data_IF_209610305806
#
_entry.id   IF_209610305806
#
_cell.length_a   1.000
_cell.length_b   1.000
_cell.length_c   1.000
_cell.angle_alpha   90.00
_cell.angle_beta   90.00
_cell.angle_gamma   90.00
#
_symmetry.space_group_name_H-M   'P 1'
#
loop_
_entity.id
_entity.type
_entity.pdbx_description
1 polymer ?
#
# COMPACT_ATOMS: atom_id res chain seq x y z
N UNK A 1 7.75 15.47 -3.82
CA UNK A 1 8.33 14.45 -3.00
C UNK A 1 7.44 13.49 -2.47
N UNK A 2 6.66 13.93 -1.71
CA UNK A 2 5.80 13.03 -0.88
C UNK A 2 5.22 11.75 -1.78
N UNK A 3 4.40 12.12 -2.84
CA UNK A 3 3.49 11.05 -3.67
C UNK A 3 4.20 10.33 -4.25
N UNK A 4 6.07 10.59 -4.71
CA UNK A 4 6.68 9.51 -5.05
C UNK A 4 7.49 8.60 -3.99
N UNK A 5 7.17 9.35 -3.01
CA UNK A 5 7.58 8.39 -1.25
C UNK A 5 6.52 7.58 -1.39
N UNK A 6 4.83 8.09 -1.17
CA UNK A 6 3.94 7.25 -1.08
C UNK A 6 3.92 5.84 -1.86
N UNK A 7 4.19 6.11 -3.34
CA UNK A 7 3.66 5.00 -4.54
C UNK A 7 5.03 4.25 -4.30
N UNK A 8 6.44 4.25 -4.02
CA UNK A 8 7.24 3.72 -3.50
C UNK A 8 7.43 2.67 -2.85
N UNK A 9 6.72 3.21 -1.75
CA UNK A 9 6.44 2.88 0.13
C UNK A 9 5.44 1.38 -0.37
N UNK A 10 4.06 1.87 -1.18
CA UNK A 10 3.15 0.42 -1.59
C UNK A 10 3.90 -0.50 -2.45
N UNK A 11 4.36 0.10 -3.65
CA UNK A 11 5.41 -0.92 -4.58
C UNK A 11 6.01 -1.97 -3.14
N UNK A 12 7.19 -1.44 -2.19
CA UNK A 12 7.97 -2.21 -1.75
C UNK A 12 6.80 -3.07 -0.79
N UNK A 13 5.87 -2.88 -0.03
CA UNK A 13 4.79 -3.18 0.50
C UNK A 13 4.34 -4.49 -0.10
N UNK A 14 3.99 -4.22 -1.58
CA UNK A 14 3.69 -5.06 -2.49
C UNK A 14 4.70 -6.33 -2.69
N UNK A 15 5.56 -5.97 -2.54
CA UNK A 15 6.89 -7.46 -2.64
C UNK A 15 6.83 -8.33 -1.59
N UNK A 16 6.89 -7.31 -0.41
CA UNK A 16 6.85 -8.21 0.89
C UNK A 16 5.91 -9.00 1.27
N UNK A 17 4.85 -8.25 0.91
CA UNK A 17 3.24 -9.45 0.98
C UNK A 17 3.61 -10.35 -0.21
N UNK A 18 3.75 -10.25 -1.02
CA UNK A 18 4.28 -11.55 -2.01
C UNK A 18 5.46 -12.27 -1.60
N UNK A 19 6.42 -11.96 -1.03
CA UNK A 19 7.21 -12.57 -0.34
C UNK A 19 7.08 -13.52 0.74
N UNK A 20 6.67 -13.10 1.57
CA UNK A 20 5.87 -13.48 2.91
C UNK A 20 4.51 -14.80 2.91
N UNK A 21 3.37 -14.36 2.09
CA UNK A 21 2.71 -14.96 1.21
C UNK A 21 3.16 -16.26 1.14
N UNK A 22 4.44 -16.04 -0.35
CA UNK A 22 4.71 -17.38 -0.90
C UNK A 22 5.48 -17.91 0.25
N UNK A 23 6.18 -17.53 1.16
CA UNK A 23 6.90 -18.15 2.52
C UNK A 23 6.22 -19.23 2.78
N UNK A 24 4.99 -18.50 3.30
CA UNK A 24 3.88 -19.60 4.11
C UNK A 24 3.76 -20.73 3.76
N UNK A 25 2.98 -20.34 1.98
CA UNK A 25 2.08 -21.43 1.28
C UNK A 25 3.50 -23.04 1.20
N UNK A 26 4.45 -22.17 1.12
CA UNK A 26 5.33 -23.47 0.95
C UNK A 26 5.69 -24.15 2.26
N UNK A 27 5.63 -23.41 3.38
CA UNK A 27 5.89 -24.02 4.97
C UNK A 27 5.54 -25.57 4.90
N UNK A 28 5.87 -26.19 5.24
CA UNK A 28 5.49 -28.16 5.76
C UNK A 28 4.75 -28.39 6.34
N UNK A 29 4.57 -27.34 7.46
CA UNK A 29 3.95 -27.36 9.08
C UNK A 29 2.61 -26.98 8.87
N UNK A 30 1.83 -25.91 7.99
CA UNK A 30 1.14 -25.24 7.46
C UNK A 30 -0.12 -26.35 7.00
N UNK A 31 -0.89 -27.05 7.47
CA UNK A 31 -2.06 -27.35 7.29
C UNK A 31 -3.34 -26.42 6.35
N UNK A 32 -3.76 -26.66 5.30
CA UNK A 32 -5.12 -25.77 4.64
C UNK A 32 -5.38 -24.57 5.43
N UNK A 33 -6.21 -25.32 6.57
CA UNK A 33 -7.09 -24.46 7.62
C UNK A 33 -5.91 -23.17 7.82
N UNK A 34 -5.15 -23.54 8.39
CA UNK A 34 -3.87 -22.87 8.90
C UNK A 34 -3.17 -21.43 7.78
N UNK A 35 -3.49 -21.94 6.75
CA UNK A 35 -3.40 -21.26 5.25
C UNK A 35 -4.19 -20.53 5.08
N UNK A 36 -5.49 -20.66 4.95
CA UNK A 36 -6.84 -19.93 4.82
C UNK A 36 -6.69 -19.07 6.21
N UNK A 37 -6.81 -19.69 7.22
CA UNK A 37 -6.55 -18.29 8.55
C UNK A 37 -6.13 -17.36 8.58
N UNK A 38 -4.69 -17.44 7.78
CA UNK A 38 -3.25 -16.47 7.59
C UNK A 38 -3.76 -15.84 6.24
N UNK A 39 -4.38 -16.35 5.49
CA UNK A 39 -5.08 -15.60 3.94
C UNK A 39 -5.82 -14.45 4.75
N UNK A 40 -6.81 -14.65 5.35
CA UNK A 40 -7.91 -14.12 5.88
C UNK A 40 -7.54 -12.90 6.70
N UNK A 41 -6.07 -13.40 7.45
CA UNK A 41 -5.73 -11.80 8.35
C UNK A 41 -4.92 -11.01 7.28
N UNK A 42 -4.20 -11.30 6.39
CA UNK A 42 -2.90 -10.85 5.57
C UNK A 42 -3.92 -10.04 4.50
N UNK A 43 -4.83 -10.73 3.93
CA UNK A 43 -5.27 -9.76 2.76
C UNK A 43 -5.99 -8.31 3.14
N UNK A 44 -7.08 -8.43 4.18
CA UNK A 44 -7.53 -7.30 4.33
C UNK A 44 -6.39 -6.44 5.84
N UNK A 45 -5.21 -6.63 5.47
CA UNK A 45 -4.30 -5.17 6.32
C UNK A 45 -3.13 -5.00 5.03
N UNK A 46 -3.07 -5.92 3.89
CA UNK A 46 -2.59 -5.20 2.43
C UNK A 46 -3.19 -4.74 1.81
N UNK A 47 -4.59 -4.57 1.88
CA UNK A 47 -5.89 -3.92 1.48
C UNK A 47 -5.73 -2.35 2.37
N UNK A 48 -5.88 -2.33 3.29
CA UNK A 48 -6.23 -1.18 4.15
C UNK A 48 -4.67 -0.63 3.69
N UNK A 49 -3.45 -0.71 3.94
CA UNK A 49 -2.08 -0.55 3.64
C UNK A 49 -2.20 0.11 2.06
N UNK A 50 -2.96 -0.42 1.31
CA UNK A 50 -2.64 0.02 0.20
C UNK A 50 -3.49 1.63 0.05
N UNK A 51 -4.74 1.45 0.62
CA UNK A 51 -5.57 2.51 0.64
C UNK A 51 -4.96 3.33 1.21
N UNK A 52 -4.21 3.68 2.46
CA UNK A 52 -3.78 4.36 3.15
C UNK A 52 -2.30 5.17 1.93
N UNK A 53 -1.13 4.30 1.51
CA UNK A 53 -0.39 4.57 0.42
C UNK A 53 -1.30 5.56 -0.50
N UNK A 54 -2.58 5.25 -1.08
CA UNK A 54 -3.46 5.53 -2.26
C UNK A 54 -3.86 6.98 -1.79
N UNK A 55 -4.65 7.01 -0.41
CA UNK A 55 -4.97 8.55 -0.07
C UNK A 55 -4.52 9.38 0.52
N UNK A 56 -3.16 8.91 0.66
CA UNK A 56 -1.77 10.19 1.03
C UNK A 56 -1.43 10.53 -0.15
N UNK A 57 -0.96 9.56 -1.21
CA UNK A 57 -0.74 10.10 -2.45
C UNK A 57 -1.73 11.20 -3.26
N UNK A 58 -3.11 10.73 -2.90
CA UNK A 58 -4.14 11.63 -3.54
C UNK A 58 -4.85 13.19 -2.99
N UNK A 59 -4.37 13.10 -1.28
CA UNK A 59 -4.17 14.10 -0.48
C UNK A 59 -2.94 14.75 -1.19
N UNK A 60 -1.96 14.29 -1.09
CA UNK A 60 -0.45 15.37 -1.68
C UNK A 60 -0.84 15.94 -2.83
N UNK A 61 -1.25 15.46 -3.60
CA UNK A 61 -1.44 15.37 -5.06
C UNK A 61 -2.54 17.03 -5.23
N UNK A 62 -3.55 16.77 -4.12
CA UNK A 62 -4.80 17.48 -4.43
C UNK A 62 -3.98 19.26 -3.66
N UNK A 63 -3.34 19.02 -3.02
CA UNK A 63 -2.55 20.55 -2.15
C UNK A 63 -2.05 20.72 -2.92
N UNK A 64 -0.90 19.84 -3.68
CA UNK A 64 0.31 20.43 -4.71
C UNK A 64 -1.06 21.10 -5.73
N UNK A 65 -2.01 20.44 -5.98
CA UNK A 65 -2.91 21.22 -7.55
C UNK A 65 -3.27 22.79 -6.77
N UNK A 66 -3.99 22.95 -5.87
CA UNK A 66 -4.30 23.88 -5.10
C UNK A 66 -3.16 24.92 -4.70
N UNK A 67 -2.69 24.68 -4.36
CA UNK A 67 -1.48 25.57 -3.96
C UNK A 67 -0.43 26.53 -5.64
N UNK A 68 -0.70 25.05 -6.44
CA UNK A 68 0.06 25.74 -7.90
C UNK A 68 -1.34 26.79 -8.20
N UNK A 69 -2.32 26.17 -8.19
CA UNK A 69 -3.56 27.02 -8.61
C UNK A 69 -3.63 28.75 -7.96
N UNK A 70 -3.27 28.58 -6.81
CA UNK A 70 -2.93 29.57 -6.13
C UNK A 70 -1.87 30.80 -6.48
N UNK A 71 -1.07 30.04 -6.72
CA UNK A 71 0.11 30.58 -7.31
C UNK A 71 -0.13 31.59 -8.69
N UNK A 72 -1.17 30.67 -9.69
CA UNK A 72 -1.18 31.00 -10.61
C UNK A 72 -2.25 32.42 -10.53
N UNK A 73 -3.12 32.02 -10.14
CA UNK A 73 -4.07 33.27 -9.92
C UNK A 73 -3.50 35.03 -8.30
N UNK A 74 -2.45 34.61 -8.66
CA UNK A 74 -1.69 35.95 -7.63
C UNK A 74 -0.80 36.48 -8.67
N UNK A 75 -0.19 35.97 -9.91
CA UNK A 75 -0.08 36.86 -10.70
C UNK A 75 -0.34 37.06 -11.83
#
# INVERSE_FOLDING_TARGET
MATRLAISFWVGGAILFVITSVAEQRHPQFDSLIRDQLATIRFPLYYIFGWGCLGTTLIASLIAAMLHKGCLRKR
#
